data_IF_427319837288
#
_entry.id   IF_427319837288
#
_cell.length_a   1.000
_cell.length_b   1.000
_cell.length_c   1.000
_cell.angle_alpha   90.00
_cell.angle_beta   90.00
_cell.angle_gamma   90.00
#
_symmetry.space_group_name_H-M   'P 1'
#
loop_
_entity.id
_entity.type
_entity.pdbx_description
1 polymer ?
#
# COMPACT_ATOMS: atom_id res chain seq x y z
N UNK A 1 -43.08 9.76 -6.32
CA UNK A 1 -42.77 8.28 -5.83
C UNK A 1 -42.11 7.62 -7.43
N UNK A 2 -41.16 7.32 -7.80
CA UNK A 2 -40.75 6.41 -9.00
C UNK A 2 -40.61 5.29 -7.94
N UNK A 3 -41.26 3.90 -8.41
CA UNK A 3 -41.05 2.80 -7.97
C UNK A 3 -39.95 2.02 -9.03
N UNK A 4 -38.60 1.95 -8.64
CA UNK A 4 -37.89 0.68 -9.16
C UNK A 4 -38.15 -0.49 -8.97
N UNK A 5 -38.81 -0.94 -10.47
CA UNK A 5 -38.84 -2.44 -10.32
C UNK A 5 -37.27 -2.98 -10.64
N UNK A 6 -37.15 -3.93 -9.82
CA UNK A 6 -35.69 -4.92 -9.30
C UNK A 6 -35.98 -6.19 -10.67
N UNK A 7 -35.41 -5.72 -11.92
CA UNK A 7 -35.54 -6.70 -12.36
C UNK A 7 -34.36 -7.68 -12.12
N UNK A 8 -34.78 -9.08 -12.33
CA UNK A 8 -34.21 -10.01 -11.94
C UNK A 8 -33.00 -10.56 -13.24
N UNK A 9 -32.01 -10.41 -12.67
CA UNK A 9 -31.11 -10.92 -13.59
C UNK A 9 -29.98 -11.77 -12.70
N UNK A 10 -30.39 -12.95 -12.14
CA UNK A 10 -30.07 -14.44 -12.05
C UNK A 10 -30.47 -15.65 -12.91
N UNK A 11 -28.68 -15.56 -13.36
CA UNK A 11 -28.66 -16.87 -14.22
C UNK A 11 -27.31 -16.18 -15.14
N UNK A 12 -26.34 -17.19 -14.19
CA UNK A 12 -25.02 -17.54 -14.74
C UNK A 12 -23.68 -16.62 -15.09
N UNK A 13 -23.39 -16.29 -13.20
CA UNK A 13 -22.33 -16.22 -13.08
C UNK A 13 -22.05 -16.87 -11.69
N UNK A 14 -21.38 -17.76 -11.78
CA UNK A 14 -20.59 -18.64 -9.90
C UNK A 14 -20.27 -17.33 -9.36
N UNK A 15 -20.89 -16.80 -8.71
CA UNK A 15 -20.24 -15.82 -7.88
C UNK A 15 -19.17 -16.43 -6.76
N UNK A 16 -17.87 -15.76 -6.60
CA UNK A 16 -17.17 -16.40 -5.80
C UNK A 16 -17.72 -16.06 -4.62
N UNK A 17 -18.88 -15.48 -4.54
CA UNK A 17 -19.06 -15.31 -2.88
C UNK A 17 -19.52 -15.96 -2.14
N UNK A 18 -18.39 -16.92 -0.86
CA UNK A 18 -18.90 -17.84 -0.02
C UNK A 18 -19.83 -17.73 0.83
N UNK A 19 -20.38 -16.02 1.20
CA UNK A 19 -21.09 -15.69 2.61
C UNK A 19 -22.07 -14.52 1.70
N UNK A 20 -23.17 -14.85 0.96
CA UNK A 20 -23.81 -13.79 0.30
C UNK A 20 -24.11 -12.58 1.20
N UNK A 21 -23.58 -11.93 1.65
CA UNK A 21 -23.55 -10.65 2.33
C UNK A 21 -23.88 -9.35 1.22
N UNK A 22 -24.23 -8.22 1.74
CA UNK A 22 -23.93 -7.01 1.25
C UNK A 22 -23.24 -6.38 0.54
N UNK A 23 -21.95 -6.59 1.44
CA UNK A 23 -20.62 -5.99 0.96
C UNK A 23 -19.81 -7.05 0.64
N UNK A 24 -19.86 -8.30 0.04
CA UNK A 24 -19.62 -9.03 -1.01
C UNK A 24 -20.08 -9.12 -2.45
N UNK A 25 -21.44 -9.02 -2.27
CA UNK A 25 -22.39 -8.49 -3.72
C UNK A 25 -22.05 -7.02 -4.55
N UNK A 26 -21.57 -6.11 -3.06
CA UNK A 26 -20.97 -4.75 -3.80
C UNK A 26 -19.67 -4.98 -4.48
N UNK A 27 -18.85 -5.94 -3.73
CA UNK A 27 -17.85 -5.96 -4.00
C UNK A 27 -17.42 -6.62 -5.31
N UNK A 28 -17.99 -7.54 -5.71
CA UNK A 28 -18.03 -9.00 -6.91
C UNK A 28 -18.63 -7.58 -8.13
N UNK A 29 -19.98 -6.85 -7.63
CA UNK A 29 -20.16 -6.04 -8.79
C UNK A 29 -19.29 -4.77 -9.19
N UNK A 30 -18.71 -4.12 -8.13
CA UNK A 30 -18.14 -2.99 -8.86
C UNK A 30 -16.92 -3.38 -8.26
N UNK A 31 -15.85 -4.36 -8.27
CA UNK A 31 -14.37 -4.19 -7.67
C UNK A 31 -13.66 -3.84 -6.83
N UNK A 32 -15.03 -3.43 -5.96
CA UNK A 32 -14.24 -2.77 -4.78
C UNK A 32 -15.30 -2.24 -3.57
N UNK A 33 -14.74 -2.00 -2.23
CA UNK A 33 -15.78 -1.65 -1.26
C UNK A 33 -15.18 -0.58 -0.37
N UNK A 34 -16.38 0.23 0.13
CA UNK A 34 -15.98 1.03 1.05
C UNK A 34 -16.35 0.52 2.02
N UNK A 35 -15.41 0.01 3.06
CA UNK A 35 -15.63 0.31 4.57
C UNK A 35 -15.25 1.16 5.53
N UNK A 36 -15.96 1.92 5.64
CA UNK A 36 -15.62 3.39 6.95
C UNK A 36 -15.58 2.93 8.58
N UNK A 37 -14.16 3.61 8.96
CA UNK A 37 -14.23 3.64 9.79
C UNK A 37 -12.92 2.00 10.41
N UNK A 38 -12.74 1.36 9.80
CA UNK A 38 -12.50 -0.05 9.32
C UNK A 38 -11.20 0.00 10.41
N UNK A 39 -10.33 1.42 10.11
CA UNK A 39 -9.14 1.12 11.01
C UNK A 39 -9.55 2.15 12.42
N UNK A 40 -9.33 2.05 13.81
CA UNK A 40 -9.51 2.87 14.91
C UNK A 40 -8.19 3.94 14.72
N UNK A 41 -9.34 5.28 14.87
CA UNK A 41 -8.29 6.10 14.53
C UNK A 41 -7.56 6.61 15.54
N UNK A 42 -7.77 6.36 16.74
CA UNK A 42 -6.98 6.87 18.12
C UNK A 42 -5.62 5.90 18.49
N UNK A 43 -5.86 4.75 17.93
CA UNK A 43 -5.54 3.31 18.07
C UNK A 43 -4.40 3.17 17.11
N UNK A 44 -5.07 2.35 16.09
CA UNK A 44 -4.06 1.50 14.94
C UNK A 44 -3.33 2.66 13.93
N UNK A 45 -4.79 3.74 13.80
CA UNK A 45 -3.87 4.91 12.86
C UNK A 45 -2.65 5.72 13.49
N UNK A 46 -2.82 5.74 14.66
CA UNK A 46 -1.99 6.54 15.64
C UNK A 46 -0.83 5.68 15.87
N UNK A 47 -0.69 4.21 15.46
CA UNK A 47 0.37 3.64 16.12
C UNK A 47 1.05 3.03 14.87
N UNK A 48 0.43 2.69 13.52
CA UNK A 48 1.19 2.92 12.25
C UNK A 48 1.41 4.11 12.12
N UNK A 49 1.22 5.71 12.16
CA UNK A 49 2.12 6.84 12.20
C UNK A 49 3.38 6.99 12.88
N UNK A 50 3.27 6.50 14.12
CA UNK A 50 4.49 6.76 15.29
C UNK A 50 4.74 5.18 14.83
N UNK A 51 4.77 3.99 14.54
CA UNK A 51 5.91 3.21 14.05
C UNK A 51 7.11 3.63 12.86
N UNK A 52 5.85 3.83 12.13
CA UNK A 52 6.53 4.23 10.82
C UNK A 52 7.56 5.71 10.97
N UNK A 53 7.31 6.40 11.80
CA UNK A 53 8.37 7.71 11.88
C UNK A 53 9.11 7.15 12.40
N UNK A 54 9.23 6.14 13.61
CA UNK A 54 10.43 5.13 13.67
C UNK A 54 11.41 4.84 13.03
N UNK A 55 10.75 4.03 12.32
CA UNK A 55 11.54 2.95 11.64
C UNK A 55 12.11 3.66 10.56
N UNK A 56 11.70 5.40 9.99
CA UNK A 56 12.21 5.81 9.15
C UNK A 56 13.76 6.70 10.18
N UNK A 57 13.26 6.89 11.04
CA UNK A 57 14.50 7.94 12.03
C UNK A 57 15.47 6.48 12.40
N UNK A 58 14.84 5.29 12.24
CA UNK A 58 15.97 4.37 12.79
C UNK A 58 16.69 3.63 11.72
N UNK A 59 15.80 3.38 10.98
CA UNK A 59 16.58 2.17 9.60
C UNK A 59 17.13 3.13 8.80
N UNK A 60 16.60 4.36 8.02
CA UNK A 60 16.63 4.80 7.13
C UNK A 60 18.13 5.87 6.96
N UNK A 61 18.98 5.48 6.42
CA UNK A 61 20.14 6.54 6.13
C UNK A 61 20.52 6.40 4.49
N UNK A 62 20.10 7.54 4.36
CA UNK A 62 20.43 8.41 2.67
C UNK A 62 21.69 8.52 2.08
N UNK A 63 22.31 8.86 3.51
CA UNK A 63 23.89 8.98 2.80
C UNK A 63 24.81 8.01 2.21
N UNK A 64 24.40 6.74 2.51
CA UNK A 64 25.09 5.59 2.15
C UNK A 64 24.28 5.30 0.49
N UNK A 65 25.23 5.54 -0.27
CA UNK A 65 24.79 5.25 -1.67
C UNK A 65 24.07 4.49 -2.06
N UNK A 66 23.97 2.72 -1.47
CA UNK A 66 23.11 1.83 -1.76
C UNK A 66 21.45 2.25 -1.22
N UNK A 67 21.08 3.18 -0.30
CA UNK A 67 19.75 2.95 0.41
C UNK A 67 19.17 4.40 -0.31
N UNK A 68 19.47 5.20 -1.26
CA UNK A 68 18.61 6.45 -1.45
C UNK A 68 17.88 5.84 -3.53
N UNK A 69 17.12 4.62 -3.40
CA UNK A 69 16.02 4.99 -4.31
C UNK A 69 15.13 5.74 -4.82
N UNK A 70 14.50 6.12 -5.84
CA UNK A 70 14.03 7.27 -6.41
C UNK A 70 12.65 6.43 -6.54
N UNK A 71 11.66 6.40 -6.46
CA UNK A 71 10.38 5.81 -6.80
C UNK A 71 9.90 6.99 -8.31
N UNK A 72 9.26 6.33 -9.44
CA UNK A 72 8.73 7.08 -10.36
C UNK A 72 7.22 6.79 -10.99
N UNK A 73 6.15 6.92 -11.19
CA UNK A 73 5.19 6.71 -12.34
C UNK A 73 5.01 7.10 -13.42
N UNK A 74 6.10 7.49 -13.56
CA UNK A 74 6.16 8.21 -15.33
C UNK A 74 7.06 7.56 -16.38
N UNK A 75 7.10 7.67 -17.24
CA UNK A 75 7.85 7.26 -18.08
C UNK A 75 9.14 6.56 -17.91
N UNK A 76 9.76 7.06 -16.73
CA UNK A 76 11.00 6.87 -16.33
C UNK A 76 11.15 5.49 -15.53
N UNK A 77 9.96 5.01 -15.27
CA UNK A 77 9.83 3.98 -14.01
C UNK A 77 10.25 2.42 -14.43
N UNK A 78 10.03 1.85 -16.14
CA UNK A 78 10.75 0.86 -16.25
C UNK A 78 12.49 0.82 -15.85
N UNK A 79 13.28 2.13 -16.00
CA UNK A 79 14.58 2.46 -15.99
C UNK A 79 15.12 2.40 -14.57
N UNK A 80 13.73 2.71 -14.05
CA UNK A 80 14.50 3.52 -11.93
C UNK A 80 13.83 1.76 -11.33
N UNK A 81 13.04 1.56 -11.32
CA UNK A 81 12.23 -0.15 -10.73
C UNK A 81 12.41 -1.20 -11.54
N UNK A 82 12.59 -1.02 -12.67
CA UNK A 82 13.20 -2.49 -14.16
C UNK A 82 14.24 -2.91 -13.62
N UNK A 83 15.16 -2.43 -13.41
CA UNK A 83 16.14 -2.90 -13.45
C UNK A 83 17.59 -2.23 -12.48
N UNK A 84 16.47 -1.95 -10.94
CA UNK A 84 17.48 -1.80 -9.85
C UNK A 84 17.53 -2.84 -8.73
N UNK A 85 18.50 -3.48 -8.66
CA UNK A 85 18.38 -4.56 -7.44
C UNK A 85 17.72 -3.88 -6.15
N UNK A 86 18.46 -2.35 -5.94
CA UNK A 86 17.16 -2.08 -4.39
C UNK A 86 15.66 -2.19 -4.80
N UNK A 87 14.89 -2.27 -5.77
CA UNK A 87 13.46 -1.88 -6.04
C UNK A 87 13.32 -3.59 -5.78
N UNK A 88 14.17 -4.69 -6.63
CA UNK A 88 13.71 -6.06 -7.02
C UNK A 88 14.10 -6.67 -5.48
N UNK A 89 14.85 -6.48 -4.45
CA UNK A 89 15.28 -6.92 -3.18
C UNK A 89 14.75 -6.62 -2.34
N UNK A 90 13.85 -5.63 -2.45
CA UNK A 90 12.29 -4.86 -1.68
C UNK A 90 11.39 -6.09 -1.60
N UNK A 91 11.00 -6.56 -2.20
CA UNK A 91 10.24 -7.80 -2.18
C UNK A 91 9.88 -8.68 -0.89
N UNK A 92 11.22 -9.29 -0.65
CA UNK A 92 11.24 -9.44 0.87
C UNK A 92 11.67 -8.74 1.83
N UNK A 93 11.77 -7.40 1.72
CA UNK A 93 12.73 -6.15 2.83
C UNK A 93 12.07 -5.44 3.10
N UNK A 94 12.22 -4.45 4.11
CA UNK A 94 11.62 -2.94 4.18
C UNK A 94 12.62 -1.97 3.40
N UNK A 95 12.53 -1.28 2.39
CA UNK A 95 13.06 -0.21 1.80
C UNK A 95 12.32 0.66 1.59
N UNK A 96 12.86 1.85 1.55
CA UNK A 96 12.66 3.57 1.25
C UNK A 96 12.72 4.34 0.31
N UNK A 97 11.83 5.18 -0.43
CA UNK A 97 11.55 5.73 -1.91
C UNK A 97 11.15 7.26 -1.43
N UNK A 98 12.68 7.18 -2.04
CA UNK A 98 12.23 9.10 -1.85
C UNK A 98 11.37 9.74 -3.37
N UNK A 99 10.44 10.49 -2.55
CA UNK A 99 10.37 11.60 -3.78
C UNK A 99 11.38 11.79 -4.58
N UNK A 100 10.84 12.03 -5.98
CA UNK A 100 12.06 12.52 -7.05
C UNK A 100 12.53 13.97 -6.77
N UNK A 101 11.53 14.90 -6.46
CA UNK A 101 12.15 16.70 -5.75
C UNK A 101 12.96 16.68 -4.58
N UNK A 102 12.75 15.44 -3.79
CA UNK A 102 13.40 15.82 -2.06
C UNK A 102 14.59 15.11 -2.59
N UNK A 103 15.31 15.10 -3.71
CA UNK A 103 16.42 14.66 -4.12
C UNK A 103 17.22 15.59 -5.16
N UNK A 104 18.94 15.46 -4.69
CA UNK A 104 19.74 16.31 -5.51
C UNK A 104 20.04 14.61 -7.02
N UNK A 105 19.52 15.41 -7.81
CA UNK A 105 20.44 14.79 -9.29
C UNK A 105 20.18 13.02 -8.93
N UNK A 106 18.70 12.86 -7.50
CA UNK A 106 18.70 11.52 -8.02
C UNK A 106 19.06 10.57 -6.59
N UNK A 107 20.19 10.95 -6.26
CA UNK A 107 21.06 10.49 -5.24
C UNK A 107 21.18 10.90 -4.14
N UNK A 108 21.35 11.68 -4.28
CA UNK A 108 21.52 12.68 -2.57
C UNK A 108 20.47 13.65 -1.91
N UNK A 109 20.10 13.06 -0.74
CA UNK A 109 18.67 13.80 0.05
C UNK A 109 18.80 15.04 0.72
N UNK A 110 17.99 16.12 -0.35
CA UNK A 110 18.67 17.69 -0.21
C UNK A 110 18.69 17.66 1.89
N UNK A 111 19.55 18.45 2.08
CA UNK A 111 19.62 18.95 3.56
C UNK A 111 18.70 19.66 4.40
N UNK A 112 17.57 19.95 3.26
CA UNK A 112 16.04 20.28 4.14
C UNK A 112 15.35 19.35 4.57
N UNK A 113 15.80 18.26 4.39
CA UNK A 113 14.71 17.18 4.77
C UNK A 113 15.75 16.74 5.94
N UNK A 114 17.21 16.48 5.96
CA UNK A 114 17.63 15.85 7.83
C UNK A 114 17.50 15.86 8.65
N UNK A 115 16.27 16.80 8.54
CA UNK A 115 15.80 17.29 10.33
C UNK A 115 14.66 16.78 10.18
N UNK A 116 13.68 16.40 8.88
CA UNK A 116 12.32 15.26 8.66
C UNK A 116 12.75 14.91 7.59
N UNK A 117 13.01 13.60 7.68
CA UNK A 117 13.33 12.40 6.81
C UNK A 117 12.11 11.90 6.29
N UNK A 118 11.21 12.00 7.30
CA UNK A 118 9.72 11.45 6.76
C UNK A 118 8.84 12.42 5.49
N UNK A 119 9.14 13.83 5.70
CA UNK A 119 8.72 14.80 4.87
C UNK A 119 9.42 14.12 3.05
N UNK A 120 10.67 13.56 2.92
CA UNK A 120 10.98 13.40 1.71
C UNK A 120 10.49 11.85 1.04
N UNK A 121 9.98 11.04 1.85
CA UNK A 121 9.27 9.68 1.35
C UNK A 121 8.08 10.03 0.28
N UNK A 122 8.57 8.77 -0.60
CA UNK A 122 7.01 8.66 -1.66
C UNK A 122 6.57 7.36 -0.64
N UNK A 123 7.02 6.31 -0.34
CA UNK A 123 6.44 5.28 0.24
C UNK A 123 7.94 4.20 1.03
N UNK A 124 7.32 3.71 1.83
CA UNK A 124 7.99 2.33 2.04
C UNK A 124 7.59 1.07 1.42
N UNK A 125 8.10 0.19 1.49
CA UNK A 125 7.50 -1.30 1.02
C UNK A 125 8.75 -2.24 1.11
N UNK A 126 8.93 -3.67 0.60
CA UNK A 126 7.29 -3.86 0.16
C UNK A 126 6.83 -5.08 1.15
N UNK A 127 7.62 -5.01 2.10
CA UNK A 127 7.35 -6.28 3.25
C UNK A 127 7.14 -6.03 4.76
N UNK A 128 6.32 -4.86 5.29
CA UNK A 128 6.41 -4.17 6.07
C UNK A 128 4.89 -5.15 7.00
N UNK A 129 4.82 -5.59 5.97
CA UNK A 129 3.26 -7.30 6.91
C UNK A 129 4.47 -8.21 7.33
N UNK A 130 5.75 -8.68 7.31
CA UNK A 130 6.54 -9.31 7.81
C UNK A 130 7.06 -9.03 9.26
N UNK A 131 7.33 -7.61 9.36
CA UNK A 131 8.12 -7.08 10.37
C UNK A 131 7.70 -7.63 11.99
N UNK A 132 8.56 -8.58 12.34
CA UNK A 132 7.83 -9.66 13.42
C UNK A 132 7.44 -8.68 14.61
N UNK A 133 6.89 -8.14 15.24
CA UNK A 133 6.21 -7.30 16.35
C UNK A 133 5.74 -6.14 16.05
N UNK A 134 5.56 -5.81 14.63
CA UNK A 134 5.26 -4.55 14.15
C UNK A 134 3.34 -4.27 14.03
N UNK A 135 3.46 -2.87 14.58
CA UNK A 135 1.82 -2.14 14.17
C UNK A 135 1.37 -2.87 12.88
N UNK A 136 1.85 -3.01 11.52
CA UNK A 136 1.58 -3.09 10.39
C UNK A 136 1.36 -4.66 10.13
N UNK A 137 2.09 -5.56 10.48
CA UNK A 137 2.18 -7.30 10.79
C UNK A 137 0.81 -7.62 12.11
N UNK A 138 0.56 -6.67 13.40
CA UNK A 138 -0.60 -7.05 13.82
C UNK A 138 -2.07 -6.42 13.29
N UNK A 139 -1.83 -5.25 12.25
CA UNK A 139 -3.15 -4.68 11.69
C UNK A 139 -3.57 -5.89 10.75
N UNK A 140 -2.40 -6.27 9.92
CA UNK A 140 -2.53 -6.80 8.55
C UNK A 140 -3.08 -8.13 8.64
N UNK A 141 -2.51 -8.96 9.79
CA UNK A 141 -2.75 -10.25 10.31
C UNK A 141 -3.91 -10.34 11.51
N UNK A 142 -5.01 -9.03 11.89
CA UNK A 142 -5.96 -8.76 12.87
C UNK A 142 -7.57 -9.57 12.16
N UNK A 143 -7.98 -9.73 13.33
CA UNK A 143 -9.30 -10.88 13.21
C UNK A 143 -10.19 -9.69 12.11
N UNK A 144 -10.39 -8.71 12.04
CA UNK A 144 -11.21 -8.20 11.23
C UNK A 144 -11.01 -8.09 9.43
N UNK A 145 -9.15 -8.07 9.29
CA UNK A 145 -8.74 -8.32 8.19
C UNK A 145 -9.44 -9.60 7.64
N UNK A 146 -8.72 -11.04 8.29
CA UNK A 146 -9.44 -12.17 8.48
C UNK A 146 -10.42 -12.35 7.68
N UNK A 147 -11.78 -12.10 8.94
CA UNK A 147 -13.10 -12.11 8.57
C UNK A 147 -13.82 -11.32 7.41
N UNK A 148 -12.67 -9.81 6.62
CA UNK A 148 -13.31 -9.28 5.41
C UNK A 148 -13.26 -10.18 4.96
N UNK A 149 -12.00 -10.37 4.34
CA UNK A 149 -11.61 -11.42 3.34
C UNK A 149 -12.05 -12.75 3.25
N UNK A 150 -12.38 -13.19 4.16
CA UNK A 150 -13.29 -14.57 4.03
C UNK A 150 -14.58 -13.82 3.87
N UNK A 151 -15.21 -13.16 4.53
CA UNK A 151 -16.69 -12.98 4.17
C UNK A 151 -16.69 -12.41 2.46
N UNK A 152 -15.94 -11.68 1.70
CA UNK A 152 -15.57 -11.61 0.08
C UNK A 152 -15.29 -12.76 -0.76
N UNK A 153 -14.99 -14.11 0.09
CA UNK A 153 -14.91 -15.20 -0.80
C UNK A 153 -13.55 -15.68 -0.52
N UNK A 154 -12.55 -15.33 -0.26
CA UNK A 154 -10.77 -15.49 -0.01
C UNK A 154 -11.25 -17.15 0.49
N UNK A 155 -10.60 -18.22 0.79
CA UNK A 155 -10.70 -19.49 1.28
C UNK A 155 -9.26 -19.75 2.02
N UNK A 156 -8.16 -19.17 1.39
CA UNK A 156 -6.73 -19.02 1.93
C UNK A 156 -5.91 -18.27 1.75
N UNK A 157 -6.32 -16.74 2.33
CA UNK A 157 -5.68 -15.56 1.76
C UNK A 157 -3.91 -15.59 2.08
N UNK A 158 -2.87 -14.71 0.92
CA UNK A 158 -2.12 -14.70 1.92
C UNK A 158 -1.91 -12.89 1.36
N UNK A 159 -1.03 -12.65 2.17
CA UNK A 159 0.02 -10.99 1.94
C UNK A 159 0.94 -11.25 0.89
N UNK A 160 0.47 -10.81 -0.45
CA UNK A 160 1.83 -10.83 -1.31
C UNK A 160 2.94 -9.40 -0.97
N UNK A 161 2.14 -8.35 -0.44
CA UNK A 161 2.94 -7.48 -0.50
C UNK A 161 2.19 -6.01 0.30
N UNK A 162 3.18 -5.65 1.05
CA UNK A 162 2.11 -4.27 2.14
C UNK A 162 3.39 -3.24 1.26
N UNK A 163 2.33 -1.92 1.89
CA UNK A 163 3.32 -0.69 1.47
C UNK A 163 2.54 0.61 2.26
N UNK A 164 3.38 1.62 2.81
CA UNK A 164 3.08 2.45 3.60
C UNK A 164 3.05 3.91 2.53
N UNK A 165 2.01 5.05 1.89
CA UNK A 165 2.07 5.68 1.10
C UNK A 165 1.95 6.71 1.73
N UNK A 166 3.11 7.92 1.88
CA UNK A 166 2.95 8.96 2.59
C UNK A 166 2.12 10.21 1.95
N UNK A 167 2.14 10.76 0.51
CA UNK A 167 1.59 11.55 -0.02
C UNK A 167 2.01 12.89 0.42
N UNK A 168 3.14 13.27 0.45
CA UNK A 168 3.60 14.40 1.23
C UNK A 168 2.69 15.91 0.41
N UNK A 169 2.95 16.89 1.17
CA UNK A 169 2.24 18.13 1.23
C UNK A 169 3.27 18.95 -0.22
N UNK A 170 2.61 19.39 -1.12
CA UNK A 170 3.23 19.76 -2.44
C UNK A 170 4.12 19.25 -3.27
N UNK A 171 4.93 18.34 -2.58
CA UNK A 171 5.95 17.05 -3.83
C UNK A 171 5.06 16.06 -3.78
N UNK A 172 4.05 15.10 -3.35
CA UNK A 172 3.56 14.28 -3.17
C UNK A 172 3.15 13.72 -4.53
N UNK A 173 4.30 12.55 -5.63
CA UNK A 173 4.39 12.28 -6.46
C UNK A 173 2.64 11.47 -6.79
N UNK A 174 2.04 11.98 -8.49
CA UNK A 174 0.90 11.57 -8.50
C UNK A 174 0.77 9.75 -8.92
N UNK A 175 0.08 9.69 -8.78
CA UNK A 175 -0.41 8.34 -9.04
C UNK A 175 -1.38 8.10 -9.96
N UNK A 176 -1.07 7.59 -11.50
CA UNK A 176 -1.60 7.36 -12.69
C UNK A 176 -2.58 6.42 -12.16
N UNK A 177 -3.65 6.14 -13.40
CA UNK A 177 -4.51 5.38 -13.82
C UNK A 177 -3.84 3.45 -14.00
N UNK A 178 -4.29 2.69 -13.03
CA UNK A 178 -3.69 1.36 -12.95
C UNK A 178 -4.25 0.40 -12.36
N UNK A 179 -4.07 -0.66 -12.76
CA UNK A 179 -4.62 -2.01 -12.40
C UNK A 179 -3.35 -2.90 -11.53
N UNK A 180 -3.62 -3.57 -10.21
CA UNK A 180 -2.52 -4.17 -9.61
C UNK A 180 -2.15 -5.59 -10.50
N UNK A 181 -2.78 -5.87 -10.89
CA UNK A 181 -2.90 -6.90 -11.44
C UNK A 181 -2.05 -7.03 -12.79
N UNK A 182 -1.53 -5.44 -13.03
CA UNK A 182 -0.40 -5.57 -14.18
C UNK A 182 0.84 -5.47 -13.66
N UNK A 183 1.22 -5.36 -12.38
CA UNK A 183 2.21 -5.50 -11.51
C UNK A 183 2.53 -7.13 -10.39
N UNK A 184 1.54 -7.24 -10.11
CA UNK A 184 1.18 -8.73 -9.32
C UNK A 184 -0.06 -9.56 -9.59
N UNK A 185 0.69 -10.23 -10.32
CA UNK A 185 0.25 -11.90 -11.40
C UNK A 185 0.53 -12.80 -9.66
N UNK A 186 -0.50 -13.72 -9.33
CA UNK A 186 -0.61 -14.27 -8.73
C UNK A 186 -2.06 -15.22 -8.26
#
# INVERSE_FOLDING_TARGET
AAIYEEKNVDKEKKKNCFLPTKRCRYFDRNGFLLVQNFADANTEVQSMKKQMKELVETEWHPSSSSNTAVFRTDEGQLKAQGSNDYFLDSATAVHYFAEKDALLGNEELKKEYYQNKVSALNKVGHSLHTLPSSTFHAYATSEKIKTLVHELGWIDPVIPQSMYIFKQSKIGGEVTSHQDSTFLYT
#
